data_IF_179305528846
#
_entry.id   IF_179305528846
#
_cell.length_a   1.000
_cell.length_b   1.000
_cell.length_c   1.000
_cell.angle_alpha   90.00
_cell.angle_beta   90.00
_cell.angle_gamma   90.00
#
_symmetry.space_group_name_H-M   'P 1'
#
loop_
_entity.id
_entity.type
_entity.pdbx_description
1 polymer ?
#
# COMPACT_ATOMS: atom_id res chain seq x y z
N UNK A 1 11.97 9.64 11.44
CA UNK A 1 12.09 8.91 12.94
C UNK A 1 11.00 9.13 14.57
N UNK A 2 10.82 8.43 15.29
CA UNK A 2 10.35 8.22 16.56
C UNK A 2 11.37 7.12 17.15
N UNK A 3 11.79 7.94 18.72
CA UNK A 3 12.67 6.93 19.59
C UNK A 3 13.95 6.49 18.74
N UNK A 4 14.58 7.04 17.84
CA UNK A 4 15.35 6.81 16.84
C UNK A 4 15.54 5.55 16.27
N UNK A 5 14.11 4.96 15.76
CA UNK A 5 13.50 4.23 15.40
C UNK A 5 12.80 4.80 13.46
N UNK A 6 13.38 3.95 12.43
CA UNK A 6 12.46 4.83 11.32
C UNK A 6 11.05 4.42 11.76
N UNK A 7 10.29 5.51 10.62
CA UNK A 7 8.66 5.17 10.65
C UNK A 7 8.65 4.78 9.43
N UNK A 8 8.36 3.40 9.32
CA UNK A 8 8.31 3.09 7.46
C UNK A 8 6.28 2.81 7.57
N UNK A 9 6.17 3.56 6.42
CA UNK A 9 4.79 3.67 5.72
C UNK A 9 4.30 2.10 5.12
N UNK A 10 3.08 1.39 5.32
CA UNK A 10 2.73 0.13 4.54
C UNK A 10 1.63 0.48 3.78
N UNK A 11 1.58 -0.44 2.81
CA UNK A 11 0.26 0.21 1.73
C UNK A 11 -0.14 -1.20 2.21
N UNK A 12 -1.99 -1.00 1.86
CA UNK A 12 -2.86 -2.29 2.53
C UNK A 12 -3.43 -3.05 1.51
N UNK A 13 -4.18 -3.90 1.39
CA UNK A 13 -5.41 -4.67 0.81
C UNK A 13 -6.45 -3.32 1.12
N UNK A 14 -7.85 -4.08 0.51
CA UNK A 14 -8.78 -3.55 -0.08
C UNK A 14 -9.81 -4.74 0.87
N UNK A 15 -11.23 -4.23 0.82
CA UNK A 15 -12.07 -5.39 0.18
C UNK A 15 -13.03 -5.18 -0.67
N UNK A 16 -12.49 -5.00 -1.92
CA UNK A 16 -13.28 -4.22 -3.56
C UNK A 16 -13.38 -5.92 -3.52
N UNK A 17 -12.67 -6.92 -3.58
CA UNK A 17 -12.71 -8.25 -4.56
C UNK A 17 -13.51 -9.58 -3.28
N UNK A 18 -14.32 -8.64 -1.79
CA UNK A 18 -14.73 -9.28 -1.01
C UNK A 18 -15.89 -9.04 -0.43
N UNK A 19 -16.11 -7.74 -0.26
CA UNK A 19 -17.35 -6.89 -0.03
C UNK A 19 -17.35 -5.98 -1.06
N UNK A 20 -17.68 -6.40 -2.36
CA UNK A 20 -18.09 -4.96 -3.47
C UNK A 20 -18.85 -3.81 -3.16
N UNK A 21 -19.79 -4.46 -2.52
CA UNK A 21 -21.45 -3.47 -1.99
C UNK A 21 -21.01 -2.40 -0.68
N UNK A 22 -20.22 -3.11 -0.61
CA UNK A 22 -20.17 -2.03 1.19
C UNK A 22 -18.80 -0.91 0.88
N UNK A 23 -18.97 -0.38 2.02
CA UNK A 23 -18.30 1.28 2.03
C UNK A 23 -17.03 -0.18 1.98
N UNK A 24 -15.72 1.25 1.01
CA UNK A 24 -14.22 0.46 0.92
C UNK A 24 -13.44 0.38 2.65
N UNK A 25 -13.31 -0.80 2.68
CA UNK A 25 -12.30 -0.43 4.02
C UNK A 25 -11.15 -1.02 3.26
N UNK A 26 -9.70 -0.45 3.97
CA UNK A 26 -8.20 -0.62 4.37
C UNK A 26 -7.93 -1.70 5.09
N UNK A 27 -6.97 -2.53 4.86
CA UNK A 27 -6.66 -3.73 5.47
C UNK A 27 -5.30 -4.39 5.87
N UNK A 28 -4.48 -4.63 6.36
CA UNK A 28 -3.60 -5.31 6.39
C UNK A 28 -3.17 -6.48 7.17
N UNK A 29 -2.36 -7.58 6.71
CA UNK A 29 -2.25 -8.69 7.75
C UNK A 29 -1.10 -8.06 8.95
N UNK A 30 -1.60 -8.30 10.05
CA UNK A 30 -1.34 -7.56 11.50
C UNK A 30 0.52 -8.30 11.12
N UNK A 31 0.85 -9.45 10.25
CA UNK A 31 2.01 -10.02 10.29
C UNK A 31 3.12 -9.11 9.94
N UNK A 32 2.78 -8.05 9.16
CA UNK A 32 3.96 -7.41 8.20
C UNK A 32 4.12 -6.38 9.08
N UNK A 33 3.06 -5.76 10.27
CA UNK A 33 3.45 -4.62 10.97
C UNK A 33 3.98 -5.45 12.24
N UNK A 34 3.77 -6.22 12.36
CA UNK A 34 4.78 -7.20 13.71
C UNK A 34 5.90 -7.25 13.43
N UNK A 35 6.17 -7.61 11.71
CA UNK A 35 7.72 -7.72 10.93
C UNK A 35 8.29 -6.73 11.55
N UNK A 36 7.55 -4.92 10.48
CA UNK A 36 8.41 -4.14 10.90
C UNK A 36 9.32 -3.87 12.30
N UNK A 37 8.01 -4.12 12.89
CA UNK A 37 8.33 -3.94 14.92
C UNK A 37 9.45 -4.67 15.43
N UNK A 38 9.30 -6.24 14.62
CA UNK A 38 10.38 -6.71 15.16
C UNK A 38 11.89 -6.26 14.74
N UNK A 39 11.82 -5.68 13.37
CA UNK A 39 13.09 -5.20 12.74
C UNK A 39 14.15 -4.41 13.45
N UNK A 40 13.30 -3.40 14.22
CA UNK A 40 13.19 -1.99 14.56
C UNK A 40 12.41 -0.86 13.95
N UNK A 41 11.40 -1.11 12.85
CA UNK A 41 10.91 0.00 12.56
C UNK A 41 9.63 0.14 13.21
N UNK A 42 9.05 1.55 13.31
CA UNK A 42 7.79 1.49 13.71
C UNK A 42 6.60 1.69 12.65
N UNK A 43 5.65 1.24 12.51
CA UNK A 43 5.11 0.66 11.20
C UNK A 43 3.78 1.54 11.26
N UNK A 44 3.19 2.37 9.96
CA UNK A 44 2.25 2.83 9.75
C UNK A 44 1.35 2.24 8.46
N UNK A 45 0.40 2.30 8.78
CA UNK A 45 -0.82 2.11 7.52
C UNK A 45 -1.07 3.16 6.51
N UNK A 46 -0.57 3.07 5.52
CA UNK A 46 -0.90 4.52 4.23
C UNK A 46 -2.86 4.69 4.35
N UNK A 47 -3.28 5.36 4.35
CA UNK A 47 -5.29 5.49 4.72
C UNK A 47 -5.49 5.06 2.88
N UNK A 48 -4.97 5.67 1.69
CA UNK A 48 -5.16 5.46 0.25
C UNK A 48 -5.13 7.49 0.60
N UNK A 49 -4.60 7.95 1.17
CA UNK A 49 -4.75 9.43 1.20
C UNK A 49 -3.64 9.90 1.65
N UNK A 50 -3.49 11.36 1.03
CA UNK A 50 -1.87 12.21 1.32
C UNK A 50 -1.05 11.66 1.22
N UNK A 51 -0.79 10.94 0.16
CA UNK A 51 0.61 10.51 -0.67
C UNK A 51 1.64 11.22 0.01
N UNK A 52 1.64 12.34 -0.40
CA UNK A 52 3.08 13.37 -0.13
C UNK A 52 3.15 13.50 1.18
N UNK A 53 2.34 14.16 2.43
CA UNK A 53 2.06 14.24 3.84
C UNK A 53 3.05 12.96 4.39
N UNK A 54 2.45 11.83 3.38
CA UNK A 54 2.98 10.21 4.43
C UNK A 54 4.44 10.35 4.03
N UNK A 55 4.69 10.47 2.92
CA UNK A 55 6.19 10.89 2.41
C UNK A 55 7.07 11.36 3.67
N UNK A 56 6.56 12.62 3.72
CA UNK A 56 7.10 13.36 4.71
C UNK A 56 6.86 13.14 5.89
N UNK A 57 6.54 12.56 6.77
CA UNK A 57 5.94 11.61 7.63
C UNK A 57 7.03 10.23 7.97
N UNK A 58 7.04 9.72 7.25
CA UNK A 58 7.92 8.02 7.00
C UNK A 58 9.35 8.40 6.26
N UNK A 59 10.32 7.16 7.15
CA UNK A 59 11.33 7.21 6.33
C UNK A 59 11.46 6.13 5.51
N UNK A 60 11.08 5.39 5.20
CA UNK A 60 10.52 4.18 4.27
C UNK A 60 9.14 3.56 3.34
N UNK A 61 9.49 3.26 2.77
CA UNK A 61 7.76 2.65 2.27
C UNK A 61 8.09 1.23 1.91
N UNK A 62 7.00 0.65 2.52
CA UNK A 62 6.85 -0.80 1.83
C UNK A 62 5.63 -1.15 0.83
N UNK A 63 5.48 -1.66 -0.06
CA UNK A 63 4.25 -1.94 -1.04
C UNK A 63 4.30 -3.57 -0.21
N UNK A 64 3.19 -3.44 0.27
CA UNK A 64 2.78 -4.99 0.59
C UNK A 64 1.89 -5.61 -0.65
N UNK A 65 1.50 -6.70 -0.54
CA UNK A 65 0.94 -7.86 -1.43
C UNK A 65 -0.92 -7.15 -1.56
N UNK A 66 -1.38 -7.84 -2.69
CA UNK A 66 -3.13 -7.55 -2.63
C UNK A 66 -3.33 -7.91 -3.98
N UNK A 67 -3.90 -6.84 -4.61
CA UNK A 67 -4.40 -6.81 -5.80
C UNK A 67 -3.44 -6.57 -7.18
N UNK A 68 -2.77 -6.65 -8.12
CA UNK A 68 -1.60 -6.61 -9.34
C UNK A 68 -2.34 -5.67 -9.78
N UNK A 69 -0.90 -4.62 -10.25
CA UNK A 69 -0.54 -3.04 -10.22
C UNK A 69 -1.22 -3.14 -12.20
N UNK A 70 -2.21 -2.62 -12.64
CA UNK A 70 -2.60 -2.09 -13.65
C UNK A 70 -1.50 -2.37 -15.26
N UNK A 71 -1.43 -3.41 -16.05
CA UNK A 71 -0.18 -3.59 -17.02
C UNK A 71 -0.38 -2.49 -17.98
N UNK A 72 -1.34 -1.39 -17.71
CA UNK A 72 -1.31 -0.35 -18.84
C UNK A 72 0.02 0.30 -18.35
N UNK A 73 0.16 0.45 -17.15
CA UNK A 73 1.05 1.29 -16.05
C UNK A 73 2.29 1.39 -16.19
N UNK A 74 2.85 0.50 -16.64
CA UNK A 74 3.96 -0.45 -17.57
C UNK A 74 4.21 -0.41 -18.47
N UNK A 75 3.78 -0.32 -19.04
CA UNK A 75 3.62 -0.28 -20.92
C UNK A 75 3.22 -2.02 -21.41
N UNK A 76 2.33 -2.55 -20.65
CA UNK A 76 2.03 -3.97 -20.78
C UNK A 76 0.47 -4.50 -20.81
N UNK A 77 0.27 -5.06 -21.74
CA UNK A 77 -1.27 -5.63 -22.05
C UNK A 77 -1.86 -6.70 -20.80
N UNK A 78 -3.20 -6.56 -20.48
CA UNK A 78 -3.81 -7.11 -19.72
C UNK A 78 -3.08 -8.71 -20.07
N UNK A 79 -2.60 -9.71 -19.73
CA UNK A 79 -2.61 -11.46 -20.53
C UNK A 79 -4.04 -12.02 -20.15
N UNK A 80 -4.14 -12.08 -19.18
CA UNK A 80 -5.36 -12.57 -18.95
C UNK A 80 -6.55 -12.34 -17.76
N UNK A 81 -7.53 -13.35 -17.95
CA UNK A 81 -8.68 -12.52 -16.76
C UNK A 81 -8.17 -12.99 -15.33
N UNK A 82 -7.07 -13.73 -14.52
CA UNK A 82 -6.72 -14.07 -13.45
C UNK A 82 -6.01 -12.48 -12.88
N UNK A 83 -5.84 -11.36 -13.77
CA UNK A 83 -5.12 -10.36 -13.20
C UNK A 83 -6.28 -9.46 -12.61
N UNK A 84 -6.15 -9.59 -11.11
CA UNK A 84 -6.42 -8.85 -10.16
C UNK A 84 -6.39 -7.25 -10.08
N UNK A 85 -7.44 -6.01 -10.12
CA UNK A 85 -6.72 -4.86 -10.58
C UNK A 85 -7.74 -4.08 -9.41
N UNK A 86 -7.29 -3.11 -8.74
CA UNK A 86 -7.71 -2.07 -7.60
C UNK A 86 -7.42 -0.84 -8.52
N UNK A 87 -8.17 0.00 -9.42
CA UNK A 87 -7.59 0.90 -9.77
C UNK A 87 -7.50 2.02 -8.64
N UNK A 88 -7.93 2.34 -7.76
CA UNK A 88 -7.78 3.58 -6.48
C UNK A 88 -6.65 3.11 -5.93
N UNK A 89 -6.32 1.73 -5.38
CA UNK A 89 -4.63 1.48 -5.01
C UNK A 89 -4.03 1.28 -5.72
N UNK A 90 -4.34 0.90 -7.10
CA UNK A 90 -3.24 1.25 -8.07
C UNK A 90 -2.33 2.46 -8.05
N UNK A 91 -3.45 3.62 -8.49
CA UNK A 91 -2.91 5.26 -8.51
C UNK A 91 -2.83 5.84 -7.00
N UNK A 92 -3.18 5.37 -5.77
CA UNK A 92 -2.77 5.69 -4.63
C UNK A 92 -0.70 5.14 -4.52
N UNK A 93 -0.71 3.77 -5.02
CA UNK A 93 0.50 3.52 -4.83
C UNK A 93 1.51 4.00 -5.69
N UNK A 94 1.25 4.47 -6.85
CA UNK A 94 2.49 5.32 -7.41
C UNK A 94 2.86 6.29 -7.30
N UNK A 95 1.23 7.20 -6.69
CA UNK A 95 1.25 8.60 -6.27
C UNK A 95 2.39 8.05 -4.26
N UNK A 96 2.22 7.22 -4.02
CA UNK A 96 3.22 7.50 -2.74
C UNK A 96 4.36 6.85 -3.19
N UNK A 97 4.68 5.84 -4.08
CA UNK A 97 6.17 5.41 -4.22
C UNK A 97 6.68 6.61 -5.55
N UNK A 98 6.24 7.82 -6.23
CA UNK A 98 6.56 8.82 -6.65
C UNK A 98 7.11 10.02 -5.78
N UNK A 99 5.81 10.12 -4.62
CA UNK A 99 6.31 10.93 -3.25
C UNK A 99 7.67 10.78 -2.41
N UNK A 100 7.35 8.90 -2.25
CA UNK A 100 8.59 8.39 -1.75
C UNK A 100 10.43 8.77 -2.27
#
# INVERSE_FOLDING_TARGET
>A
MLNNKPVICLTSDTNLFTKPQGPREIATPKAYSQGIARSGGVPIIAPELCPEELSELADALLLTGGCDIEPELYGESKLNDTVLVDPIRTEFEFALAKAF
#
